data_IF_716367957435
#
_entry.id   IF_716367957435
#
_cell.length_a   1.000
_cell.length_b   1.000
_cell.length_c   1.000
_cell.angle_alpha   90.00
_cell.angle_beta   90.00
_cell.angle_gamma   90.00
#
_symmetry.space_group_name_H-M   'P 1'
#
loop_
_entity.id
_entity.type
_entity.pdbx_description
1 polymer ?
#
# COMPACT_ATOMS: atom_id res chain seq x y z
N UNK A 1 -0.50 7.52 25.66
CA UNK A 1 -1.05 6.55 26.98
C UNK A 1 0.30 5.44 27.54
N UNK A 2 0.43 4.77 26.11
CA UNK A 2 1.52 3.85 26.78
C UNK A 2 2.61 4.48 27.19
N UNK A 3 3.35 5.03 26.69
CA UNK A 3 4.79 5.48 27.28
C UNK A 3 4.90 5.81 29.14
N UNK A 4 4.08 6.36 29.84
CA UNK A 4 3.81 6.54 30.93
C UNK A 4 3.52 5.54 31.50
N UNK A 5 2.74 4.56 31.58
CA UNK A 5 2.51 2.69 31.64
C UNK A 5 3.56 2.32 31.73
N UNK A 6 4.72 2.07 30.24
CA UNK A 6 5.52 1.05 30.39
C UNK A 6 6.99 1.89 31.08
N UNK A 7 7.25 3.02 31.74
CA UNK A 7 8.19 3.71 32.10
C UNK A 7 7.69 3.77 33.74
N UNK A 8 5.87 3.43 33.98
CA UNK A 8 5.83 3.31 35.49
C UNK A 8 6.11 1.49 36.15
N UNK A 9 6.31 0.69 34.94
CA UNK A 9 6.77 -0.48 35.33
C UNK A 9 8.23 -0.80 34.92
N UNK A 10 8.99 0.12 34.96
CA UNK A 10 10.59 -0.36 35.49
C UNK A 10 11.02 0.03 33.57
N UNK A 11 10.25 0.02 32.49
CA UNK A 11 10.86 0.19 31.08
C UNK A 11 10.62 1.42 30.59
N UNK A 12 11.94 1.83 30.41
CA UNK A 12 12.87 3.12 29.35
C UNK A 12 12.50 3.25 28.64
N UNK A 13 11.66 4.20 27.84
CA UNK A 13 10.77 4.12 26.81
C UNK A 13 11.56 5.28 26.16
N UNK A 14 12.54 5.44 24.83
CA UNK A 14 13.52 6.02 23.95
C UNK A 14 13.13 6.56 22.90
N UNK A 15 11.47 6.29 22.89
CA UNK A 15 10.73 7.50 22.04
C UNK A 15 9.53 6.21 21.28
N UNK A 16 8.66 7.38 20.55
CA UNK A 16 7.33 6.69 20.18
C UNK A 16 7.52 6.92 18.77
N UNK A 17 7.34 5.91 17.62
CA UNK A 17 7.57 6.02 15.95
C UNK A 17 5.60 6.18 16.16
N UNK A 18 5.47 6.78 15.35
CA UNK A 18 4.09 7.13 14.35
C UNK A 18 3.77 6.26 13.27
N UNK A 19 2.65 5.37 12.74
CA UNK A 19 2.63 4.99 11.87
C UNK A 19 3.09 6.08 10.39
N UNK A 20 3.73 5.84 9.15
CA UNK A 20 3.67 6.74 8.48
C UNK A 20 3.58 6.20 7.08
N UNK A 21 2.87 6.49 6.54
CA UNK A 21 2.23 6.30 5.10
C UNK A 21 3.49 5.98 3.73
N UNK A 22 4.68 7.06 4.44
CA UNK A 22 5.73 7.10 2.94
C UNK A 22 6.59 6.24 3.58
N UNK A 23 6.71 5.29 4.57
CA UNK A 23 7.70 4.85 5.21
C UNK A 23 7.04 3.42 4.65
N UNK A 24 6.03 3.18 4.57
CA UNK A 24 5.24 1.93 4.54
C UNK A 24 4.72 1.94 2.76
N UNK A 25 4.86 2.68 2.06
CA UNK A 25 4.87 2.63 0.75
C UNK A 25 5.14 1.65 0.00
N UNK A 26 5.08 0.73 -1.05
CA UNK A 26 5.37 -0.16 -1.89
C UNK A 26 5.54 -0.37 -3.52
N UNK A 27 5.84 -0.97 -3.98
CA UNK A 27 5.83 -1.18 -5.88
C UNK A 27 4.78 -2.13 -6.12
N UNK A 28 4.03 -1.50 -6.77
CA UNK A 28 3.03 -2.78 -7.41
C UNK A 28 3.69 -4.32 -7.84
N UNK A 29 5.02 -4.37 -8.19
CA UNK A 29 5.71 -5.32 -8.16
C UNK A 29 5.69 -6.05 -7.26
N UNK A 30 5.89 -5.45 -5.85
CA UNK A 30 6.16 -6.20 -4.38
C UNK A 30 5.21 -6.69 -4.19
N UNK A 31 4.17 -5.61 -4.03
CA UNK A 31 2.57 -6.28 -4.06
C UNK A 31 2.15 -7.77 -4.97
N UNK A 32 2.45 -7.45 -6.45
CA UNK A 32 2.42 -8.32 -7.38
C UNK A 32 2.90 -10.11 -6.72
N UNK A 33 4.54 -10.18 -5.92
CA UNK A 33 5.48 -10.52 -5.84
C UNK A 33 4.41 -11.64 -4.29
N UNK A 34 3.81 -10.67 -3.63
CA UNK A 34 3.24 -11.04 -2.29
C UNK A 34 1.82 -11.75 -2.40
N UNK A 35 1.15 -11.45 -3.57
CA UNK A 35 -0.08 -11.64 -3.68
C UNK A 35 -0.35 -13.02 -4.67
N UNK A 36 1.09 -12.79 -5.31
CA UNK A 36 1.23 -14.33 -6.50
C UNK A 36 -0.05 -14.25 -7.58
N UNK A 37 -0.15 -13.18 -8.07
CA UNK A 37 -1.15 -12.98 -9.20
C UNK A 37 -0.88 -13.06 -10.87
N UNK A 38 -1.60 -13.20 -11.78
CA UNK A 38 -2.01 -13.15 -13.06
C UNK A 38 -2.09 -12.00 -13.55
N UNK A 39 -1.15 -11.07 -14.65
CA UNK A 39 -0.96 -9.64 -14.17
C UNK A 39 -1.92 -9.85 -15.83
N UNK A 40 -2.65 -9.00 -16.10
CA UNK A 40 -3.86 -9.18 -17.38
C UNK A 40 -3.50 -8.34 -18.08
N UNK A 41 -2.67 -6.99 -17.98
CA UNK A 41 -2.54 -6.11 -18.38
C UNK A 41 -1.76 -4.73 -18.06
N UNK A 42 -1.28 -4.17 -18.27
CA UNK A 42 -0.51 -2.80 -17.84
C UNK A 42 0.82 -2.76 -16.65
N UNK A 43 1.31 -3.63 -17.60
CA UNK A 43 3.00 -4.38 -16.50
C UNK A 43 3.80 -3.42 -16.83
N UNK A 44 3.61 -2.33 -17.75
CA UNK A 44 4.69 -1.29 -17.59
C UNK A 44 4.11 0.13 -16.10
N UNK A 45 3.59 -0.39 -15.47
CA UNK A 45 2.70 0.51 -14.17
C UNK A 45 3.65 -0.50 -12.53
N UNK A 46 3.94 -1.24 -13.17
CA UNK A 46 4.44 -2.47 -11.78
C UNK A 46 5.58 -2.06 -11.26
N UNK A 47 6.23 -0.61 -11.65
CA UNK A 47 7.34 -0.12 -10.61
C UNK A 47 6.62 1.10 -9.99
N UNK A 48 5.10 1.74 -10.56
CA UNK A 48 4.79 2.91 -9.62
C UNK A 48 4.75 1.90 -7.77
N UNK A 49 4.77 3.31 -7.31
CA UNK A 49 4.50 3.20 -5.78
C UNK A 49 2.97 3.56 -5.65
N UNK A 50 3.06 2.95 -4.40
CA UNK A 50 1.22 2.63 -3.68
C UNK A 50 1.41 3.28 -2.24
N UNK A 51 0.81 4.15 -1.79
CA UNK A 51 1.22 4.81 -0.53
C UNK A 51 -0.51 4.44 0.11
N UNK A 52 -1.63 3.68 -0.66
CA UNK A 52 -2.77 3.60 0.02
C UNK A 52 -3.67 2.35 -0.49
N UNK A 53 -4.40 1.52 0.23
CA UNK A 53 -5.36 0.72 0.00
C UNK A 53 -6.31 0.86 0.19
N UNK A 54 -7.25 0.90 -1.15
CA UNK A 54 -8.65 0.76 -0.84
C UNK A 54 -9.15 -0.67 -1.33
N UNK A 55 -10.11 -0.85 -0.50
CA UNK A 55 -11.09 -2.28 -0.72
C UNK A 55 -12.39 -1.62 -1.62
N UNK A 56 -13.17 -2.33 -2.80
CA UNK A 56 -13.94 -1.54 -3.66
C UNK A 56 -15.28 -2.80 -3.56
N UNK A 57 -15.13 -2.91 -2.00
CA UNK A 57 -16.66 -3.48 -1.54
C UNK A 57 -18.08 -3.03 -1.18
N UNK A 58 -17.75 -1.31 -1.30
CA UNK A 58 -18.89 -0.66 -1.20
C UNK A 58 -19.74 -0.08 -2.88
N UNK A 59 -20.43 0.86 -2.81
CA UNK A 59 -20.72 1.20 -3.96
C UNK A 59 -19.81 1.79 -4.94
N UNK A 60 -20.15 2.28 -6.12
CA UNK A 60 -19.19 3.12 -6.72
C UNK A 60 -19.32 4.83 -6.60
N UNK A 61 -20.41 5.26 -5.89
CA UNK A 61 -20.76 6.52 -5.83
C UNK A 61 -19.79 6.75 -4.29
N UNK A 62 -19.59 5.79 -3.36
CA UNK A 62 -18.90 5.64 -2.25
C UNK A 62 -17.41 5.32 -2.66
N UNK A 63 -17.22 4.60 -3.71
CA UNK A 63 -15.65 4.35 -4.22
C UNK A 63 -15.16 5.74 -4.44
N UNK A 64 -15.63 6.58 -5.20
CA UNK A 64 -15.16 7.72 -5.75
C UNK A 64 -14.84 9.26 -4.89
N UNK A 65 -15.79 9.04 -3.76
CA UNK A 65 -14.99 9.93 -2.56
C UNK A 65 -14.31 9.61 -1.81
N UNK A 66 -13.83 8.38 -1.63
CA UNK A 66 -12.64 7.43 -1.60
C UNK A 66 -11.10 8.45 -2.37
N UNK A 67 -11.71 7.86 -3.80
CA UNK A 67 -10.72 7.95 -4.48
C UNK A 67 -10.45 9.60 -5.27
N UNK A 68 -11.17 10.31 -4.65
CA UNK A 68 -10.96 11.94 -4.16
C UNK A 68 -9.93 12.29 -3.46
N UNK A 69 -9.69 11.51 -2.38
CA UNK A 69 -8.93 12.09 -1.08
C UNK A 69 -7.56 11.66 -0.81
N UNK A 70 -7.73 10.23 -1.57
CA UNK A 70 -6.26 9.48 -1.61
C UNK A 70 -5.78 9.15 -2.70
N UNK A 71 -4.37 9.34 -2.50
CA UNK A 71 -3.07 9.51 -3.54
C UNK A 71 -2.10 7.84 -3.82
N UNK A 72 -2.01 7.92 -4.96
CA UNK A 72 -1.09 6.64 -5.13
C UNK A 72 -1.93 5.32 -4.96
N UNK A 73 -2.82 5.06 -5.11
CA UNK A 73 -4.18 4.05 -4.76
C UNK A 73 -3.91 2.61 -5.04
N UNK A 74 -3.48 1.38 -4.51
CA UNK A 74 -3.88 0.04 -4.65
C UNK A 74 -5.31 -0.39 -4.61
N UNK A 75 -6.62 -0.45 -5.74
CA UNK A 75 -7.40 -1.01 -5.22
C UNK A 75 -7.57 -2.78 -5.58
N UNK A 76 -8.89 -2.94 -4.35
CA UNK A 76 -9.03 -4.49 -4.54
C UNK A 76 -10.41 -4.83 -4.31
N UNK A 77 -10.99 -5.35 -5.80
CA UNK A 77 -11.94 -5.22 -5.85
C UNK A 77 -12.57 -6.90 -6.60
N UNK A 78 -13.72 -7.67 -7.00
CA UNK A 78 -14.29 -8.54 -7.39
C UNK A 78 -14.22 -8.04 -9.00
N UNK A 79 -13.59 -8.88 -9.78
CA UNK A 79 -13.45 -8.03 -11.11
C UNK A 79 -15.26 -8.47 -12.12
N UNK A 80 -16.32 -9.16 -11.72
CA UNK A 80 -17.52 -8.69 -11.94
C UNK A 80 -18.07 -6.95 -11.42
N UNK A 81 -17.29 -6.29 -10.93
CA UNK A 81 -17.67 -4.31 -10.68
C UNK A 81 -16.49 -3.75 -11.30
N UNK A 82 -17.15 -4.07 -12.57
CA UNK A 82 -16.59 -3.21 -13.95
C UNK A 82 -16.66 -1.60 -13.52
N UNK A 83 -17.82 -1.45 -12.96
CA UNK A 83 -17.90 -0.13 -12.69
C UNK A 83 -17.12 0.34 -11.97
N UNK A 84 -16.57 -0.29 -10.50
CA UNK A 84 -15.48 0.12 -9.49
C UNK A 84 -13.99 0.10 -10.43
N UNK A 85 -14.21 -0.62 -11.13
CA UNK A 85 -12.51 -0.79 -11.79
C UNK A 85 -12.03 0.66 -13.29
N UNK A 86 -13.64 0.42 -13.54
CA UNK A 86 -13.36 1.88 -14.30
C UNK A 86 -13.12 3.02 -13.51
N UNK A 87 -14.44 3.38 -12.66
CA UNK A 87 -13.77 5.15 -11.72
C UNK A 87 -12.46 4.83 -11.32
N UNK A 88 -11.92 3.79 -10.61
CA UNK A 88 -10.38 3.15 -9.84
C UNK A 88 -9.48 3.92 -11.39
N UNK A 89 -9.26 3.48 -12.35
CA UNK A 89 -8.85 3.88 -13.64
C UNK A 89 -9.24 5.53 -13.94
N UNK A 90 -9.97 6.19 -13.92
CA UNK A 90 -10.21 7.37 -14.08
C UNK A 90 -9.84 8.14 -12.51
N UNK A 91 -9.59 7.51 -11.47
CA UNK A 91 -8.79 8.50 -10.43
C UNK A 91 -7.61 8.10 -10.58
N UNK A 92 -6.73 7.61 -11.22
CA UNK A 92 -5.32 7.42 -11.37
C UNK A 92 -5.30 6.34 -10.33
N UNK A 93 -5.51 5.77 -10.22
CA UNK A 93 -5.31 4.11 -9.73
C UNK A 93 -3.60 3.43 -9.83
N UNK A 94 -3.10 2.72 -9.05
CA UNK A 94 -1.54 2.77 -9.27
C UNK A 94 -1.59 1.14 -10.11
N UNK A 95 -2.44 0.53 -9.33
CA UNK A 95 -2.96 -0.79 -9.62
C UNK A 95 -4.29 -1.49 -9.11
N UNK A 96 -4.74 -2.39 -9.30
CA UNK A 96 -5.93 -3.00 -9.09
C UNK A 96 -5.41 -4.15 -9.14
N UNK A 97 -6.21 -5.06 -8.25
CA UNK A 97 -6.29 -6.10 -7.98
C UNK A 97 -7.91 -6.97 -8.34
N UNK A 98 -8.36 -7.78 -8.76
CA UNK A 98 -9.15 -8.55 -9.34
C UNK A 98 -9.49 -9.72 -8.35
N UNK A 99 -10.17 -10.02 -7.13
CA UNK A 99 -10.11 -10.90 -6.55
C UNK A 99 -11.31 -12.07 -7.13
N UNK A 100 -11.34 -13.35 -6.58
CA UNK A 100 -11.74 -14.62 -6.95
C UNK A 100 -11.74 -15.51 -7.84
N UNK A 101 -11.09 -14.80 -9.23
CA UNK A 101 -10.75 -15.30 -10.67
C UNK A 101 -11.96 -14.83 -11.05
N UNK A 102 -12.84 -13.49 -10.77
CA UNK A 102 -13.48 -12.75 -11.43
C UNK A 102 -12.56 -12.04 -12.55
N UNK A 103 -12.88 -12.01 -13.71
CA UNK A 103 -12.67 -11.30 -14.78
C UNK A 103 -13.77 -10.11 -15.06
N UNK A 104 -12.65 -8.94 -15.50
CA UNK A 104 -13.16 -7.89 -16.00
C UNK A 104 -14.19 -7.53 -16.99
N UNK A 105 -14.99 -6.93 -17.70
CA UNK A 105 -15.23 -7.07 -18.94
C UNK A 105 -13.69 -6.55 -19.59
N UNK A 106 -14.03 -6.95 -21.14
CA UNK A 106 -13.07 -6.33 -21.97
C UNK A 106 -12.63 -5.27 -22.58
N UNK A 107 -14.26 -4.65 -22.36
CA UNK A 107 -13.62 -3.19 -22.48
C UNK A 107 -12.73 -2.56 -21.41
N UNK A 108 -12.27 -2.81 -20.38
CA UNK A 108 -11.48 -2.11 -19.77
C UNK A 108 -10.25 -2.23 -20.02
N UNK A 109 -9.55 -3.50 -20.43
CA UNK A 109 -8.16 -4.12 -20.72
C UNK A 109 -7.62 -2.35 -21.75
N UNK A 110 -8.26 -2.09 -22.77
CA UNK A 110 -7.36 -1.23 -23.37
C UNK A 110 -7.10 0.28 -22.73
N UNK A 111 -8.44 0.81 -21.95
CA UNK A 111 -8.08 1.39 -21.02
C UNK A 111 -6.94 1.22 -20.16
N UNK A 112 -6.89 0.30 -18.99
CA UNK A 112 -5.94 -0.06 -18.34
C UNK A 112 -4.52 0.29 -18.61
N UNK A 113 -4.70 -0.32 -20.07
CA UNK A 113 -3.21 -0.72 -20.86
C UNK A 113 -2.75 0.84 -21.03
N UNK A 114 -3.47 2.28 -21.71
CA UNK A 114 -3.34 3.33 -21.77
C UNK A 114 -2.89 3.79 -20.64
N UNK A 115 -3.50 3.85 -19.68
CA UNK A 115 -2.77 4.23 -18.67
C UNK A 115 -1.50 3.48 -17.81
N UNK A 116 -1.18 2.42 -18.44
CA UNK A 116 -0.08 1.84 -17.89
C UNK A 116 -0.56 0.92 -16.19
N UNK A 117 -2.07 1.06 -15.95
CA UNK A 117 -2.06 0.69 -14.60
C UNK A 117 -2.48 -0.93 -14.47
N UNK A 118 -1.59 -1.62 -13.70
CA UNK A 118 -1.29 -3.46 -13.63
C UNK A 118 -3.24 -3.65 -13.34
N UNK A 119 -3.64 -4.45 -13.88
CA UNK A 119 -4.65 -5.27 -13.73
C UNK A 119 -4.43 -6.53 -12.91
N UNK A 120 -4.20 -6.92 -11.70
CA UNK A 120 -3.49 -8.23 -11.29
C UNK A 120 -4.84 -9.12 -11.11
N UNK A 121 -5.06 -10.52 -11.39
CA UNK A 121 -6.04 -11.38 -10.82
C UNK A 121 -5.44 -12.23 -10.08
N UNK A 122 -6.32 -12.82 -8.80
CA UNK A 122 -5.79 -13.55 -8.17
C UNK A 122 -7.47 -14.51 -7.64
N UNK A 123 -6.69 -15.70 -6.92
CA UNK A 123 -7.63 -16.60 -6.80
C UNK A 123 -8.75 -16.61 -5.63
N UNK A 124 -7.90 -15.58 -4.70
CA UNK A 124 -8.43 -15.24 -3.41
C UNK A 124 -9.79 -14.62 -3.17
N UNK A 125 -10.02 -14.41 -2.19
CA UNK A 125 -11.09 -13.33 -1.86
C UNK A 125 -10.60 -12.42 -1.51
N UNK A 126 -11.51 -11.00 -1.20
CA UNK A 126 -10.81 -9.80 -0.96
C UNK A 126 -10.34 -9.61 0.92
N UNK A 127 -11.07 -9.93 1.64
CA UNK A 127 -10.17 -10.40 2.78
C UNK A 127 -8.58 -10.71 3.10
N UNK A 128 -8.78 -12.43 1.55
CA UNK A 128 -7.80 -12.70 2.06
C UNK A 128 -6.38 -12.16 1.27
N UNK A 129 -7.11 -11.57 -0.05
CA UNK A 129 -6.09 -10.62 -0.70
C UNK A 129 -5.53 -9.16 0.56
N UNK A 130 -6.20 -8.45 1.09
CA UNK A 130 -6.11 -7.42 1.65
C UNK A 130 -5.06 -7.80 2.86
N UNK A 131 -5.36 -8.80 3.37
CA UNK A 131 -3.86 -9.67 4.72
C UNK A 131 -2.77 -9.66 4.19
N UNK A 132 -2.97 -10.31 2.90
CA UNK A 132 -1.19 -10.29 1.92
C UNK A 132 -0.66 -9.30 1.88
N UNK A 133 -1.38 -8.59 1.27
CA UNK A 133 -1.10 -7.21 1.13
C UNK A 133 -0.72 -5.94 2.50
N UNK A 134 -1.23 -6.60 3.03
CA UNK A 134 -0.69 -5.62 4.41
C UNK A 134 0.18 -6.21 5.03
N UNK A 135 0.57 -8.00 5.17
CA UNK A 135 1.61 -8.52 5.57
C UNK A 135 2.89 -7.64 4.88
N UNK A 136 2.87 -6.98 3.76
CA UNK A 136 4.21 -6.59 2.82
C UNK A 136 4.79 -5.74 3.96
N UNK A 137 6.11 -6.05 5.02
CA UNK A 137 7.45 -5.23 5.07
C UNK A 137 7.81 -4.64 4.10
N UNK A 138 7.42 -3.20 3.79
CA UNK A 138 8.18 -2.27 3.00
C UNK A 138 9.43 -2.23 3.16
N UNK A 139 10.19 -2.60 2.35
CA UNK A 139 11.67 -2.50 2.74
C UNK A 139 12.26 -1.02 1.72
N UNK A 140 13.24 0.06 3.08
CA UNK A 140 13.52 1.26 2.00
C UNK A 140 15.47 0.67 1.38
N UNK A 141 15.30 0.40 0.30
CA UNK A 141 15.70 0.71 -0.36
C UNK A 141 16.69 1.63 -0.60
N UNK A 142 18.58 1.60 -0.35
CA UNK A 142 19.42 2.56 -0.47
C UNK A 142 18.78 3.40 -1.19
N UNK A 143 18.81 3.28 -2.60
CA UNK A 143 18.23 4.35 -3.19
C UNK A 143 16.93 5.13 -3.11
N UNK A 144 16.36 4.69 -2.63
CA UNK A 144 15.00 5.73 -2.01
C UNK A 144 15.06 6.51 -1.15
N UNK A 145 15.32 7.85 -1.85
CA UNK A 145 15.71 9.04 -1.07
C UNK A 145 14.45 9.51 -0.24
N UNK A 146 13.45 9.10 -0.58
CA UNK A 146 12.22 9.57 0.07
C UNK A 146 11.97 9.39 1.19
N UNK A 147 11.99 7.78 1.29
CA UNK A 147 11.56 6.88 2.30
C UNK A 147 12.88 7.18 4.01
N UNK A 148 14.01 6.90 2.84
CA UNK A 148 15.22 7.46 3.99
C UNK A 148 15.38 8.55 4.85
N UNK A 149 14.97 9.35 4.13
CA UNK A 149 15.04 11.37 4.38
C UNK A 149 13.66 11.36 5.66
N UNK A 150 12.76 10.34 5.23
CA UNK A 150 11.20 10.83 6.02
C UNK A 150 11.59 9.63 7.60
N UNK A 151 12.36 8.49 7.35
CA UNK A 151 12.95 8.10 8.08
C UNK A 151 13.75 8.20 9.13
N UNK A 152 14.55 9.09 8.84
CA UNK A 152 15.62 10.01 9.41
C UNK A 152 14.46 10.90 10.29
N UNK A 153 13.41 11.73 9.61
CA UNK A 153 13.19 12.92 10.25
C UNK A 153 12.16 12.52 11.18
N UNK A 154 11.75 10.96 11.04
CA UNK A 154 10.75 10.21 12.08
C UNK A 154 11.55 10.17 13.49
N UNK A 155 12.89 9.47 13.36
CA UNK A 155 13.35 9.11 14.17
C UNK A 155 14.16 10.31 15.09
N UNK A 156 14.40 11.22 14.54
CA UNK A 156 15.02 12.67 15.18
C UNK A 156 14.05 13.20 16.20
N UNK A 157 12.85 13.56 15.08
CA UNK A 157 11.64 14.17 16.12
C UNK A 157 10.97 13.28 17.01
N UNK A 158 11.04 12.25 16.93
CA UNK A 158 10.22 11.41 17.97
C UNK A 158 10.78 10.23 18.87
N UNK A 159 12.76 10.30 19.05
CA UNK A 159 12.92 9.62 19.44
C UNK A 159 14.68 10.06 20.25
N UNK A 160 14.95 9.36 21.22
CA UNK A 160 16.58 9.29 21.93
C UNK A 160 17.47 9.33 21.49
N UNK A 161 17.04 9.46 19.55
CA UNK A 161 18.19 8.49 19.16
C UNK A 161 19.60 8.45 19.10
N UNK A 162 19.89 9.72 20.21
CA UNK A 162 21.89 9.66 20.32
C UNK A 162 21.91 8.85 21.86
N UNK A 163 21.03 8.28 22.66
CA UNK A 163 21.27 7.59 23.41
C UNK A 163 20.99 5.54 22.95
N UNK A 164 19.76 5.66 21.77
CA UNK A 164 19.80 4.29 21.19
C UNK A 164 21.58 3.96 20.37
N UNK A 165 22.30 4.76 20.15
CA UNK A 165 23.12 4.73 19.69
C UNK A 165 24.77 4.16 20.50
N UNK A 166 24.72 4.77 21.93
CA UNK A 166 25.37 4.63 22.80
C UNK A 166 25.45 3.31 23.67
N UNK A 167 24.58 2.58 23.50
CA UNK A 167 24.33 1.37 24.33
C UNK A 167 25.17 0.33 23.73
N UNK A 168 25.06 0.25 22.44
CA UNK A 168 26.09 -0.69 21.53
C UNK A 168 27.45 -1.05 21.79
N UNK A 169 28.03 -0.10 22.97
CA UNK A 169 29.50 -0.14 23.47
C UNK A 169 29.60 -1.09 24.44
N UNK A 170 28.97 -2.43 24.82
CA UNK A 170 28.80 -2.76 26.01
C UNK A 170 28.86 -3.89 25.88
#
# INVERSE_FOLDING_TARGET
MIKPFLEKNGIKVLGIIPEDVILGAITVREIHEAVGGNVLVGEEGMDKLVETVLVGAMTPESAMRYFQKAKSELVITGGDRTDIVFAALEAGARAIILTGNLYPSVKIFPRADDLAVPLILVPYDTYTTLRMVQGIVGRIRPNDRRRIDRAKKLITENTEWKQMLLDNES
#
